data_IF_521394254905
#
_entry.id   IF_521394254905
#
_cell.length_a   1.000
_cell.length_b   1.000
_cell.length_c   1.000
_cell.angle_alpha   90.00
_cell.angle_beta   90.00
_cell.angle_gamma   90.00
#
_symmetry.space_group_name_H-M   'P 1'
#
loop_
_entity.id
_entity.type
_entity.pdbx_description
1 polymer ?
#
# COMPACT_ATOMS: atom_id res chain seq x y z
N UNK A 1 -10.28 19.60 9.14
CA UNK A 1 -10.20 17.79 9.12
C UNK A 1 -9.33 17.41 9.35
N UNK A 2 -8.69 16.28 10.91
CA UNK A 2 -7.68 16.02 11.01
C UNK A 2 -7.44 14.80 11.05
N UNK A 3 -6.22 14.37 10.05
CA UNK A 3 -6.07 13.10 10.04
C UNK A 3 -4.99 12.39 10.82
N UNK A 4 -5.07 11.19 11.09
CA UNK A 4 -4.44 10.58 11.85
C UNK A 4 -3.70 9.44 11.06
N UNK A 5 -2.46 9.64 11.15
CA UNK A 5 -1.68 8.29 10.18
C UNK A 5 -0.79 7.42 11.26
N UNK A 6 -0.95 6.22 10.99
CA UNK A 6 0.15 5.11 11.50
C UNK A 6 0.89 4.34 11.04
N UNK A 7 2.13 4.36 10.76
CA UNK A 7 2.74 3.16 10.41
C UNK A 7 3.49 2.28 11.18
N UNK A 8 2.67 1.01 10.44
CA UNK A 8 3.78 -0.06 11.83
C UNK A 8 4.69 -0.86 10.50
N UNK A 9 5.56 -0.62 10.89
CA UNK A 9 7.04 -1.50 10.74
C UNK A 9 7.19 -2.97 10.95
N UNK A 10 6.99 -3.69 10.19
CA UNK A 10 7.20 -5.43 10.42
C UNK A 10 9.02 -5.59 10.45
N UNK A 11 9.61 -4.85 10.60
CA UNK A 11 10.98 -4.89 11.25
C UNK A 11 11.06 -5.70 12.01
N UNK A 12 11.63 -6.92 12.35
CA UNK A 12 11.79 -8.11 13.82
C UNK A 12 12.31 -6.70 14.95
N UNK A 13 13.10 -6.24 14.36
CA UNK A 13 13.67 -5.46 15.35
C UNK A 13 13.18 -3.40 16.14
N UNK A 14 12.43 -3.56 15.62
CA UNK A 14 12.00 -1.75 16.08
C UNK A 14 10.86 -1.79 17.21
N UNK A 15 11.66 -1.55 18.30
CA UNK A 15 10.73 -1.27 19.38
C UNK A 15 9.45 -0.52 18.80
N UNK A 16 8.39 -0.68 19.42
CA UNK A 16 6.94 -0.24 19.68
C UNK A 16 6.31 1.19 18.86
N UNK A 17 5.48 0.86 18.08
CA UNK A 17 4.48 2.39 17.88
C UNK A 17 4.89 3.52 18.46
N UNK A 18 5.93 4.28 17.37
CA UNK A 18 5.88 5.62 17.55
C UNK A 18 4.19 6.14 17.47
N UNK A 19 4.05 6.49 18.20
CA UNK A 19 2.58 7.60 17.72
C UNK A 19 3.19 8.70 16.84
N UNK A 20 2.61 8.74 15.27
CA UNK A 20 3.09 9.98 14.43
C UNK A 20 2.09 11.22 14.58
N UNK A 21 2.28 12.11 15.65
CA UNK A 21 1.36 13.05 15.22
C UNK A 21 1.63 13.89 14.09
N UNK A 22 0.63 14.55 13.35
CA UNK A 22 0.55 15.74 12.23
C UNK A 22 1.83 16.24 11.94
N UNK A 23 3.32 15.87 11.68
CA UNK A 23 4.07 16.39 10.99
C UNK A 23 4.87 15.23 10.11
N UNK A 24 4.84 15.46 9.04
CA UNK A 24 5.40 14.54 7.84
C UNK A 24 7.46 14.00 8.15
N UNK A 25 7.64 15.31 8.60
CA UNK A 25 9.10 15.54 9.45
C UNK A 25 9.72 14.15 10.15
N UNK A 26 8.42 13.50 10.96
CA UNK A 26 9.15 12.66 11.77
C UNK A 26 9.74 11.48 11.36
N UNK A 27 8.85 10.71 9.93
CA UNK A 27 9.22 10.06 8.98
C UNK A 27 10.35 10.03 8.15
N UNK A 28 10.94 11.09 7.79
CA UNK A 28 11.96 11.34 7.01
C UNK A 28 12.93 11.69 8.04
N UNK A 29 12.84 11.68 9.29
CA UNK A 29 14.29 11.60 10.48
C UNK A 29 14.67 10.61 10.78
N UNK A 30 13.47 9.64 10.87
CA UNK A 30 13.79 8.03 11.24
C UNK A 30 14.82 7.03 9.90
N UNK A 31 13.97 7.68 8.47
CA UNK A 31 14.49 7.13 7.82
C UNK A 31 16.11 7.55 7.43
N UNK A 32 16.39 9.07 7.37
CA UNK A 32 17.41 9.05 7.41
C UNK A 32 18.46 9.34 8.90
N UNK A 33 17.97 8.61 9.71
CA UNK A 33 18.84 7.99 11.04
C UNK A 33 19.10 7.19 10.46
N UNK A 34 17.83 6.17 10.41
CA UNK A 34 18.66 4.77 9.65
C UNK A 34 19.30 4.34 8.47
N UNK A 35 19.14 5.09 7.53
CA UNK A 35 20.40 5.20 5.96
C UNK A 35 21.45 5.41 6.69
N UNK A 36 21.67 6.23 7.59
CA UNK A 36 23.30 6.69 8.30
C UNK A 36 23.54 5.75 8.95
N UNK A 37 22.43 5.16 10.04
CA UNK A 37 23.36 3.79 10.33
C UNK A 37 23.48 3.44 9.99
N UNK A 38 22.81 2.54 8.62
CA UNK A 38 23.36 1.66 7.67
C UNK A 38 24.81 1.70 7.07
N UNK A 39 24.87 2.86 6.72
CA UNK A 39 26.24 3.50 6.29
C UNK A 39 27.18 2.89 7.35
N UNK A 40 27.14 3.84 8.34
CA UNK A 40 27.78 3.04 9.63
C UNK A 40 28.68 1.54 9.66
N UNK A 41 27.29 0.95 9.67
CA UNK A 41 27.07 -0.47 10.26
C UNK A 41 26.86 -1.27 8.82
N UNK A 42 26.90 -1.10 8.00
CA UNK A 42 26.50 -1.79 6.78
C UNK A 42 25.44 -2.99 6.56
N UNK A 43 24.31 -3.01 7.66
CA UNK A 43 23.33 -3.97 8.44
C UNK A 43 22.21 -3.35 7.82
N UNK A 44 21.52 -2.58 6.93
CA UNK A 44 20.37 -2.50 6.84
C UNK A 44 20.28 -1.35 5.53
N UNK A 45 18.36 -2.06 5.16
CA UNK A 45 18.04 -1.49 4.30
C UNK A 45 16.82 -1.71 3.94
N UNK A 46 16.06 -0.96 3.06
CA UNK A 46 14.80 -1.04 2.43
C UNK A 46 14.13 -1.36 1.58
N UNK A 47 14.66 -3.00 1.07
CA UNK A 47 14.30 -3.13 -0.15
C UNK A 47 12.65 -4.03 1.29
N UNK A 48 11.60 -4.52 -0.32
CA UNK A 48 10.46 -5.02 0.08
C UNK A 48 10.94 -6.59 0.14
N UNK A 49 11.40 -6.71 -0.54
CA UNK A 49 11.81 -7.87 -0.85
C UNK A 49 13.68 -8.51 -0.98
N UNK A 50 14.52 -8.49 -0.11
CA UNK A 50 15.66 -8.78 -0.44
C UNK A 50 16.16 -10.26 -0.50
N UNK A 51 15.88 -11.07 0.36
CA UNK A 51 15.61 -12.55 0.15
C UNK A 51 14.74 -13.43 -0.69
N UNK A 52 15.15 -14.30 -1.65
CA UNK A 52 14.52 -15.32 -2.32
C UNK A 52 14.18 -16.46 -0.93
N UNK A 53 13.14 -16.68 -1.34
CA UNK A 53 12.50 -17.67 -0.50
C UNK A 53 12.21 -17.27 0.81
N UNK A 54 12.12 -16.39 1.18
CA UNK A 54 11.80 -15.86 2.64
C UNK A 54 10.72 -14.48 2.81
N UNK A 55 10.06 -14.12 3.20
CA UNK A 55 8.99 -13.33 3.69
C UNK A 55 9.97 -11.79 3.11
N UNK A 56 8.50 -11.01 2.78
CA UNK A 56 9.21 -9.57 2.31
C UNK A 56 8.41 -8.06 3.46
N UNK A 57 9.44 -7.15 3.22
CA UNK A 57 8.95 -6.01 4.41
C UNK A 57 7.26 -5.54 3.67
N UNK A 58 6.51 -4.94 4.48
CA UNK A 58 5.40 -4.24 4.00
C UNK A 58 5.61 -2.82 5.03
N UNK A 59 5.24 -2.00 4.32
CA UNK A 59 4.97 -0.72 5.04
C UNK A 59 3.52 -0.60 5.09
N UNK A 60 2.90 -1.23 6.46
CA UNK A 60 1.38 -1.11 6.67
C UNK A 60 0.73 0.62 6.92
N UNK A 61 -0.10 0.75 6.23
CA UNK A 61 -0.48 2.56 6.24
C UNK A 61 -2.26 2.23 7.02
N UNK A 62 -2.09 2.92 8.63
CA UNK A 62 -3.28 2.57 9.49
C UNK A 62 -3.71 4.28 9.04
N UNK A 63 -4.98 4.29 8.87
CA UNK A 63 -5.55 5.46 8.49
C UNK A 63 -7.32 5.78 9.20
N UNK A 64 -7.79 6.83 9.74
CA UNK A 64 -8.95 7.12 10.44
C UNK A 64 -8.49 8.66 9.96
N UNK A 65 -9.97 8.68 10.07
CA UNK A 65 -10.54 10.57 9.69
C UNK A 65 -11.34 11.05 10.79
N UNK A 66 -10.98 12.05 11.30
CA UNK A 66 -11.57 13.13 12.72
C UNK A 66 -11.80 14.25 12.46
N UNK A 67 -12.89 14.56 12.75
CA UNK A 67 -13.74 16.12 12.54
C UNK A 67 -14.40 16.37 14.27
N UNK A 68 -14.06 17.43 14.43
CA UNK A 68 -14.56 18.18 15.98
C UNK A 68 -14.64 17.03 16.79
N UNK A 69 -13.15 16.41 16.85
CA UNK A 69 -13.05 15.20 18.21
C UNK A 69 -13.66 13.78 18.32
N UNK A 70 -14.44 13.56 16.57
CA UNK A 70 -15.16 12.55 16.58
C UNK A 70 -14.55 10.91 15.45
N UNK A 71 -14.38 10.09 15.52
CA UNK A 71 -13.46 9.36 14.28
C UNK A 71 -14.90 9.29 13.43
N UNK A 72 -14.96 9.71 12.70
CA UNK A 72 -15.66 9.17 11.30
C UNK A 72 -15.64 7.48 11.26
N UNK A 73 -14.89 7.32 11.21
CA UNK A 73 -14.32 5.54 10.72
C UNK A 73 -15.72 4.47 11.86
N UNK A 74 -16.07 5.15 12.76
CA UNK A 74 -16.82 4.75 13.41
C UNK A 74 -18.53 4.86 13.17
N UNK A 75 -18.80 3.14 13.16
CA UNK A 75 -20.17 3.46 13.25
C UNK A 75 -20.86 1.84 13.16
N UNK A 76 -21.76 1.59 13.20
CA UNK A 76 -22.75 0.31 13.31
C UNK A 76 -22.66 -0.27 12.06
N UNK A 77 -22.23 -0.42 10.67
CA UNK A 77 -21.62 -1.39 9.86
C UNK A 77 -20.54 -2.76 10.05
N UNK A 78 -20.40 -3.38 9.09
CA UNK A 78 -19.49 -3.85 8.82
C UNK A 78 -18.37 -4.14 9.91
N UNK A 79 -17.96 -4.69 10.75
CA UNK A 79 -16.63 -4.64 11.48
C UNK A 79 -16.75 -2.92 12.68
N UNK A 80 -18.18 -2.43 12.90
CA UNK A 80 -18.00 -1.34 13.69
C UNK A 80 -17.64 0.14 12.85
N UNK A 81 -17.61 -0.23 11.37
CA UNK A 81 -17.42 0.81 10.21
C UNK A 81 -18.63 2.04 10.17
N UNK A 82 -18.03 3.06 9.99
CA UNK A 82 -19.85 4.06 9.62
C UNK A 82 -19.41 3.60 8.12
N UNK A 83 -20.66 3.88 7.37
CA UNK A 83 -20.66 4.27 5.72
C UNK A 83 -19.51 5.02 5.05
N UNK A 84 -19.52 5.81 5.71
CA UNK A 84 -18.21 6.71 5.48
C UNK A 84 -16.58 6.29 4.96
N UNK A 85 -16.63 4.99 6.21
CA UNK A 85 -15.58 4.32 6.37
C UNK A 85 -15.78 2.96 4.84
N UNK A 86 -16.99 2.58 5.00
CA UNK A 86 -16.84 2.14 3.60
C UNK A 86 -16.61 2.66 2.36
N UNK A 87 -17.22 3.71 1.62
CA UNK A 87 -17.13 4.20 0.84
C UNK A 87 -15.36 5.08 0.45
N UNK A 88 -14.99 5.14 1.95
CA UNK A 88 -13.29 5.64 2.23
C UNK A 88 -12.59 4.23 1.28
N UNK A 89 -12.75 2.75 2.00
CA UNK A 89 -12.11 1.72 1.64
C UNK A 89 -12.48 1.10 -0.05
N UNK A 90 -14.03 1.70 -0.19
CA UNK A 90 -13.66 1.11 -1.67
C UNK A 90 -13.47 2.47 -3.29
N UNK A 91 -13.05 3.31 -2.73
CA UNK A 91 -11.96 4.65 -3.46
C UNK A 91 -10.64 3.73 -3.14
N UNK A 92 -10.52 3.10 -2.20
CA UNK A 92 -8.87 2.94 -2.33
C UNK A 92 -8.39 1.42 -3.03
N UNK A 93 -10.04 0.52 -2.97
CA UNK A 93 -9.73 -0.76 -3.87
C UNK A 93 -9.70 -0.09 -5.52
N UNK A 94 -10.84 0.73 -5.70
CA UNK A 94 -11.14 1.29 -7.09
C UNK A 94 -9.79 1.62 -7.77
N UNK A 95 -8.63 2.53 -6.84
CA UNK A 95 -7.97 3.04 -7.18
C UNK A 95 -6.47 2.35 -7.11
N UNK A 96 -6.65 0.83 -6.62
CA UNK A 96 -5.44 0.14 -5.91
C UNK A 96 -4.50 -0.06 -6.96
N UNK A 97 -4.53 0.20 -8.19
CA UNK A 97 -3.54 -0.81 -9.39
C UNK A 97 -2.63 0.92 -9.34
N UNK A 98 -3.34 2.19 -9.64
CA UNK A 98 -2.65 3.13 -10.11
C UNK A 98 -1.87 3.37 -8.87
N UNK A 99 -2.52 3.33 -7.55
CA UNK A 99 -1.77 3.46 -6.47
C UNK A 99 -0.86 3.15 -5.93
N UNK A 100 -0.38 1.66 -6.86
CA UNK A 100 0.75 0.52 -7.07
C UNK A 100 1.71 1.22 -7.57
N UNK A 101 1.86 2.54 -7.85
CA UNK A 101 3.01 3.27 -8.86
C UNK A 101 3.64 4.01 -7.50
N UNK A 102 2.73 4.07 -6.76
CA UNK A 102 3.20 4.89 -5.15
C UNK A 102 3.50 4.65 -4.32
N UNK A 103 2.53 3.61 -3.67
CA UNK A 103 2.71 2.96 -2.74
C UNK A 103 3.67 1.90 -3.01
N UNK A 104 4.28 1.43 -4.05
CA UNK A 104 5.30 -0.03 -4.42
C UNK A 104 6.00 0.23 -5.77
N UNK A 105 6.64 1.58 -5.69
CA UNK A 105 7.51 2.64 -6.44
C UNK A 105 8.47 1.50 -6.85
N UNK A 106 9.37 0.29 -6.56
CA UNK A 106 9.99 -0.15 -7.77
C UNK A 106 9.69 -1.62 -7.85
N UNK A 107 10.86 -2.04 -8.94
CA UNK A 107 10.57 -3.45 -9.71
C UNK A 107 10.63 -4.32 -8.17
N UNK A 108 11.73 -4.21 -7.29
CA UNK A 108 11.81 -5.14 -6.03
C UNK A 108 10.04 -5.33 -5.48
N UNK A 109 9.27 -4.42 -5.05
CA UNK A 109 8.27 -4.18 -4.51
C UNK A 109 7.32 -5.28 -5.04
N UNK A 110 6.93 -5.64 -6.56
CA UNK A 110 6.74 -6.81 -6.94
C UNK A 110 7.16 -8.21 -6.79
N UNK A 111 8.52 -8.17 -6.54
CA UNK A 111 8.96 -9.08 -6.21
C UNK A 111 8.55 -9.97 -4.40
N UNK A 112 7.41 -9.35 -3.70
CA UNK A 112 7.06 -9.11 -2.84
C UNK A 112 5.50 -9.38 -2.74
N UNK A 113 4.89 -8.44 -3.84
CA UNK A 113 3.42 -8.73 -4.20
C UNK A 113 3.06 -10.09 -5.11
N UNK A 114 3.78 -11.53 -4.70
CA UNK A 114 3.31 -12.24 -5.02
C UNK A 114 2.58 -13.14 -4.19
N UNK A 115 1.77 -14.11 -4.72
CA UNK A 115 0.41 -15.17 -4.12
C UNK A 115 1.51 -16.00 -3.61
N UNK A 116 1.02 -16.55 -2.44
CA UNK A 116 1.85 -17.24 -1.80
C UNK A 116 2.99 -17.11 -0.47
N UNK A 117 3.40 -15.80 -0.66
CA UNK A 117 4.19 -15.36 0.63
C UNK A 117 3.33 -14.07 1.57
N UNK A 118 2.55 -14.60 2.18
CA UNK A 118 1.93 -13.81 3.06
C UNK A 118 1.64 -12.07 2.65
N UNK A 119 1.91 -12.04 0.95
CA UNK A 119 1.53 -10.72 0.56
C UNK A 119 -0.42 -10.10 0.11
N UNK A 120 -0.47 -9.12 0.60
CA UNK A 120 -1.73 -9.07 0.53
C UNK A 120 -2.00 -8.52 -1.04
N UNK A 121 -2.06 -9.51 -1.91
CA UNK A 121 -1.91 -9.69 -3.53
C UNK A 121 -3.41 -9.08 -3.91
N UNK A 122 -4.70 -9.42 -3.29
CA UNK A 122 -6.37 -9.43 -3.63
C UNK A 122 -6.68 -8.41 -2.78
N UNK A 123 -7.28 -7.31 -3.93
CA UNK A 123 -8.37 -6.38 -3.31
C UNK A 123 -9.57 -6.29 -3.17
N UNK A 124 -9.00 -6.94 -2.12
CA UNK A 124 -10.65 -7.25 -0.77
C UNK A 124 -10.10 -6.19 0.72
N UNK A 125 -11.56 -6.34 1.36
CA UNK A 125 -11.40 -6.07 2.37
C UNK A 125 -11.99 -6.85 3.44
N UNK A 126 -11.47 -6.98 4.69
CA UNK A 126 -11.93 -8.00 5.53
C UNK A 126 -11.37 -7.46 7.36
N UNK A 127 -12.49 -8.23 8.09
CA UNK A 127 -11.78 -7.88 9.90
C UNK A 127 -11.35 -8.86 9.85
N UNK A 128 -10.17 -8.48 10.17
CA UNK A 128 -9.31 -9.43 11.12
C UNK A 128 -8.58 -10.24 10.18
N UNK A 129 -8.60 -10.35 8.92
CA UNK A 129 -8.15 -11.37 8.41
C UNK A 129 -6.84 -10.82 7.66
N UNK A 130 -5.70 -11.30 7.11
CA UNK A 130 -4.27 -11.10 7.10
C UNK A 130 -4.13 -11.05 5.52
N UNK A 131 -4.80 -12.00 5.00
CA UNK A 131 -5.06 -11.76 3.11
C UNK A 131 -5.06 -11.02 2.17
N UNK A 132 -6.10 -10.30 3.09
CA UNK A 132 -7.23 -9.09 2.49
C UNK A 132 -5.78 -7.74 2.63
N UNK A 133 -6.00 -7.22 1.19
CA UNK A 133 -5.32 -5.82 1.35
C UNK A 133 -5.10 -4.66 2.02
N UNK A 134 -6.85 -4.49 2.38
CA UNK A 134 -7.15 -3.64 3.53
C UNK A 134 -7.84 -4.34 4.66
N UNK A 135 -7.67 -4.33 5.64
CA UNK A 135 -7.31 -5.37 7.00
C UNK A 135 -8.59 -3.90 7.83
N UNK A 136 -9.09 -4.01 8.45
CA UNK A 136 -9.82 -3.66 9.61
C UNK A 136 -9.69 -4.26 11.13
N UNK A 137 -8.48 -3.33 11.81
CA UNK A 137 -8.01 -3.99 12.81
C UNK A 137 -9.30 -4.57 14.05
N UNK A 138 -9.40 -5.10 14.90
CA UNK A 138 -10.34 -5.08 15.70
C UNK A 138 -10.38 -4.37 17.17
N UNK A 139 -10.96 -3.45 17.26
CA UNK A 139 -10.74 -2.70 18.76
C UNK A 139 -12.38 -2.51 18.91
N UNK A 140 -12.04 -2.70 20.74
CA UNK A 140 -13.35 -2.33 21.33
C UNK A 140 -13.81 -1.11 21.19
N UNK A 141 -13.08 -0.11 21.46
CA UNK A 141 -12.92 1.23 21.48
C UNK A 141 -13.41 1.71 20.11
N UNK A 142 -14.82 2.85 19.91
CA UNK A 142 -14.79 3.54 18.48
C UNK A 142 -13.67 4.00 18.55
N UNK A 143 -13.23 5.16 19.37
CA UNK A 143 -11.90 5.88 18.79
C UNK A 143 -10.86 5.94 18.43
N UNK A 144 -10.88 4.12 18.22
CA UNK A 144 -9.52 3.01 17.84
C UNK A 144 -10.03 2.86 16.39
N UNK A 145 -11.12 3.30 15.63
CA UNK A 145 -11.66 2.36 14.79
C UNK A 145 -10.84 3.25 13.25
N UNK A 146 -10.03 2.40 12.48
CA UNK A 146 -9.09 2.59 11.77
C UNK A 146 -9.07 1.57 10.93
N UNK A 147 -9.09 1.68 9.81
CA UNK A 147 -9.36 0.52 8.38
C UNK A 147 -6.76 1.04 8.38
N UNK A 148 -6.97 -0.31 7.59
CA UNK A 148 -4.86 -1.02 7.48
C UNK A 148 -5.18 -0.75 5.92
N UNK A 149 -3.83 -0.48 5.44
CA UNK A 149 -3.56 -0.82 3.71
C UNK A 149 -2.56 -1.28 3.90
N UNK A 150 -2.44 -2.73 3.65
CA UNK A 150 -1.36 -3.65 3.72
C UNK A 150 -0.30 -3.88 2.49
N UNK A 151 -1.24 -3.26 1.25
CA UNK A 151 0.23 -3.66 0.16
C UNK A 151 1.22 -2.70 0.24
N UNK A 152 0.92 -1.10 0.64
CA UNK A 152 2.46 -0.10 0.42
C UNK A 152 3.42 -0.95 1.06
N UNK A 153 4.97 -0.61 0.45
CA UNK A 153 6.10 -1.19 0.81
C UNK A 153 6.89 -0.17 1.49
N UNK A 154 8.12 -0.89 2.13
CA UNK A 154 8.88 0.68 2.57
C UNK A 154 10.02 1.46 1.77
N UNK A 155 9.84 0.91 0.22
CA UNK A 155 10.41 2.00 -0.62
C UNK A 155 9.14 3.05 -0.73
N UNK A 156 7.87 2.87 -0.44
CA UNK A 156 7.05 4.25 -0.65
C UNK A 156 7.28 5.37 -0.01
N UNK A 157 7.51 6.91 -0.78
CA UNK A 157 8.05 8.02 -0.07
C UNK A 157 6.66 8.11 0.43
N UNK A 158 6.40 8.11 2.13
CA UNK A 158 5.46 8.77 2.95
C UNK A 158 4.53 9.75 2.69
N UNK A 159 5.30 10.87 2.18
CA UNK A 159 4.66 11.91 1.80
C UNK A 159 3.55 11.77 0.24
N UNK A 160 4.08 11.15 -0.49
CA UNK A 160 3.41 10.62 -1.77
C UNK A 160 2.14 9.81 -1.23
N UNK A 161 2.82 8.43 -0.34
CA UNK A 161 1.92 7.22 -0.48
C UNK A 161 0.73 7.81 0.50
N UNK A 162 1.12 8.28 1.39
CA UNK A 162 -0.25 8.98 2.46
C UNK A 162 -1.45 9.84 1.56
N UNK A 163 -0.66 10.85 0.69
CA UNK A 163 -1.41 11.91 0.36
C UNK A 163 -2.37 11.03 -0.98
N UNK A 164 -1.74 9.87 -1.25
CA UNK A 164 -2.33 9.12 -2.77
C UNK A 164 -3.89 8.74 -2.18
N UNK A 165 -3.43 7.97 -1.04
CA UNK A 165 -4.06 7.28 -0.47
C UNK A 165 -5.72 7.74 0.30
N UNK A 166 -5.18 9.23 0.80
CA UNK A 166 -6.28 9.74 1.43
C UNK A 166 -7.48 10.42 0.00
N UNK A 167 -6.74 10.80 -0.92
CA UNK A 167 -7.34 11.49 -2.38
C UNK A 167 -7.90 10.16 -2.81
N UNK A 168 -7.53 8.94 -3.50
CA UNK A 168 -8.19 7.87 -3.36
C UNK A 168 -9.35 7.75 -1.92
N UNK A 169 -9.59 7.53 -1.11
CA UNK A 169 -10.64 7.07 -0.01
C UNK A 169 -11.13 8.38 -0.32
N UNK A 170 -11.10 10.12 -0.19
CA UNK A 170 -11.92 10.76 -0.29
C UNK A 170 -12.92 11.36 -1.95
N UNK A 171 -12.22 10.46 -2.87
CA UNK A 171 -13.11 9.84 -3.86
C UNK A 171 -13.77 8.80 -3.95
N UNK A 172 -13.41 8.03 -2.95
CA UNK A 172 -14.56 7.02 -3.08
C UNK A 172 -15.57 7.54 -1.91
N UNK A 173 -15.55 8.46 -0.83
CA UNK A 173 -16.57 9.28 0.18
C UNK A 173 -17.54 9.75 -0.64
N UNK A 174 -16.84 10.72 -1.83
CA UNK A 174 -17.49 11.55 -2.40
C UNK A 174 -18.03 10.87 -3.46
N UNK A 175 -17.71 10.20 -4.45
CA UNK A 175 -18.76 9.35 -5.24
C UNK A 175 -19.50 8.22 -4.67
N UNK A 176 -19.67 8.02 -3.15
CA UNK A 176 -20.42 6.68 -2.54
C UNK A 176 -19.97 5.39 -3.38
N UNK A 177 -18.41 5.18 -3.30
CA UNK A 177 -18.01 3.87 -4.31
C UNK A 177 -18.38 2.85 -2.63
N UNK A 178 -19.22 1.96 -3.19
CA UNK A 178 -19.08 0.70 -2.02
C UNK A 178 -18.11 -0.67 -2.31
N UNK A 179 -17.13 -0.57 -1.51
CA UNK A 179 -16.25 -1.74 -1.96
C UNK A 179 -16.61 -3.08 -2.15
N UNK A 180 -18.29 -3.31 -2.18
CA UNK A 180 -18.53 -4.89 -2.18
C UNK A 180 -18.88 -5.63 -1.15
N UNK A 181 -18.87 -6.79 -0.91
CA UNK A 181 -18.83 -7.31 -0.05
C UNK A 181 -17.99 -7.82 0.70
N UNK A 182 -17.53 -8.53 1.89
CA UNK A 182 -15.92 -7.95 2.88
C UNK A 182 -15.70 -9.59 2.52
N UNK A 183 -14.66 -9.53 2.42
CA UNK A 183 -14.42 -11.37 2.36
C UNK A 183 -14.07 -12.15 3.44
N UNK A 184 -14.99 -13.02 3.71
CA UNK A 184 -14.92 -14.11 4.78
C UNK A 184 -14.06 -15.09 5.08
N UNK A 185 -13.40 -15.63 3.45
CA UNK A 185 -12.67 -16.74 3.65
C UNK A 185 -11.19 -16.28 3.12
N UNK A 186 -10.36 -17.11 3.65
CA UNK A 186 -8.76 -17.00 3.88
C UNK A 186 -8.28 -16.97 1.79
N UNK A 187 -8.02 -15.69 1.61
CA UNK A 187 -7.69 -15.13 0.33
C UNK A 187 -6.61 -15.88 -0.18
N UNK A 188 -5.52 -16.84 0.73
CA UNK A 188 -4.60 -16.96 0.49
C UNK A 188 -4.71 -18.44 -0.53
N UNK A 189 -5.80 -19.40 0.23
CA UNK A 189 -6.09 -20.55 -0.08
C UNK A 189 -7.59 -20.76 -0.81
N UNK A 190 -8.33 -19.85 -1.97
CA UNK A 190 -9.39 -19.78 -2.66
C UNK A 190 -9.26 -20.69 -3.81
N UNK A 191 -10.61 -21.66 -4.09
CA UNK A 191 -10.51 -22.33 -5.45
C UNK A 191 -10.09 -21.49 -6.50
N UNK A 192 -9.65 -22.16 -7.66
CA UNK A 192 -9.21 -21.49 -8.83
C UNK A 192 -10.15 -20.22 -9.55
N UNK A 193 -11.66 -21.01 -9.57
CA UNK A 193 -12.92 -20.46 -9.96
C UNK A 193 -13.41 -19.09 -9.29
N UNK A 194 -12.87 -19.30 -8.04
CA UNK A 194 -13.33 -17.96 -7.11
C UNK A 194 -11.90 -17.01 -7.00
N UNK A 195 -10.52 -17.33 -6.90
CA UNK A 195 -9.66 -17.08 -7.19
C UNK A 195 -9.43 -15.71 -8.51
N UNK A 196 -10.39 -16.30 -9.21
CA UNK A 196 -10.33 -15.35 -10.86
C UNK A 196 -10.98 -14.28 -10.71
N UNK A 197 -12.06 -14.50 -9.78
CA UNK A 197 -12.91 -13.50 -9.39
C UNK A 197 -12.92 -11.96 -8.66
N UNK A 198 -11.29 -12.55 -8.19
CA UNK A 198 -11.27 -11.36 -7.05
C UNK A 198 -9.93 -10.45 -7.82
N UNK A 199 -10.57 -9.21 -8.25
CA UNK A 199 -9.03 -8.29 -8.67
C UNK A 199 -8.10 -8.70 -8.18
N UNK A 200 -6.58 -8.06 -8.24
CA UNK A 200 -5.07 -8.11 -8.03
C UNK A 200 -4.45 -6.63 -8.40
N UNK A 201 -4.10 -6.93 -7.23
CA UNK A 201 -2.68 -6.00 -7.46
C UNK A 201 -2.01 -5.45 -8.32
N UNK A 202 -1.15 -4.83 -8.93
CA UNK A 202 -0.21 -4.98 -10.01
C UNK A 202 0.83 -6.31 -9.66
N UNK A 203 1.25 -6.92 -10.70
CA UNK A 203 2.46 -7.73 -10.77
C UNK A 203 3.91 -6.99 -11.15
N UNK A 204 3.81 -6.25 -11.79
CA UNK A 204 4.92 -5.30 -12.16
C UNK A 204 4.66 -4.00 -12.24
N UNK A 205 6.06 -2.99 -12.06
CA UNK A 205 6.35 -1.24 -12.17
C UNK A 205 5.67 -1.17 -13.23
N UNK A 206 5.77 -1.51 -14.15
CA UNK A 206 5.58 -1.09 -15.26
C UNK A 206 3.77 -0.79 -15.65
N UNK A 207 3.37 -2.01 -15.26
CA UNK A 207 2.08 -2.21 -15.39
C UNK A 207 0.89 -0.87 -14.17
N UNK A 208 2.31 -0.85 -12.68
CA UNK A 208 1.64 -0.18 -12.05
C UNK A 208 1.33 1.63 -12.79
N UNK A 209 2.35 1.73 -13.31
CA UNK A 209 2.60 2.76 -13.92
C UNK A 209 1.85 3.19 -15.26
N UNK A 210 1.34 2.45 -16.09
CA UNK A 210 0.06 1.68 -16.91
C UNK A 210 -1.12 2.81 -16.80
N UNK A 211 -1.52 2.03 -15.27
CA UNK A 211 -2.90 2.24 -14.27
C UNK A 211 -2.75 3.59 -13.29
N UNK A 212 -1.47 4.40 -13.55
CA UNK A 212 -1.53 5.30 -12.98
C UNK A 212 -1.61 6.55 -13.96
N UNK A 213 -1.11 6.58 -15.18
CA UNK A 213 -1.56 7.36 -16.26
C UNK A 213 -2.86 7.20 -16.80
N UNK A 214 -3.60 6.10 -16.56
CA UNK A 214 -5.17 5.68 -17.16
C UNK A 214 -5.96 6.39 -16.10
N UNK A 215 -6.21 6.39 -14.37
CA UNK A 215 -6.69 6.56 -13.72
C UNK A 215 -5.74 7.92 -12.66
N UNK A 216 -5.83 8.92 -13.12
CA UNK A 216 -4.72 10.46 -12.06
C UNK A 216 -5.67 10.83 -12.14
N UNK A 217 -7.10 10.99 -12.62
CA UNK A 217 -8.27 12.16 -11.84
C UNK A 217 -8.22 12.23 -10.31
N UNK A 218 -8.27 11.19 -10.20
CA UNK A 218 -8.65 11.38 -8.33
C UNK A 218 -7.21 12.00 -7.25
N UNK A 219 -6.29 11.84 -8.23
CA UNK A 219 -4.91 12.65 -7.41
C UNK A 219 -4.86 14.05 -7.70
N UNK A 220 -5.17 14.67 -8.94
CA UNK A 220 -4.90 15.86 -9.29
C UNK A 220 -6.25 16.49 -9.11
N UNK A 221 -7.01 16.62 -8.93
CA UNK A 221 -8.44 16.72 -7.50
C UNK A 221 -7.93 17.71 -6.97
N UNK A 222 -8.42 19.01 -6.80
CA UNK A 222 -8.17 20.51 -5.88
C UNK A 222 -6.42 20.46 -6.12
N UNK A 223 -5.87 19.92 -6.58
CA UNK A 223 -4.42 20.89 -7.24
C UNK A 223 -3.10 19.66 -6.35
N UNK A 224 -3.75 18.86 -5.57
CA UNK A 224 -2.63 18.07 -5.23
C UNK A 224 -1.34 17.75 -5.52
N UNK A 225 -1.80 17.08 -6.84
CA UNK A 225 -0.89 16.76 -7.71
C UNK A 225 -1.15 17.24 -8.80
N UNK A 226 -0.13 17.50 -9.45
CA UNK A 226 -0.18 17.82 -11.31
C UNK A 226 0.14 17.09 -11.91
N UNK A 227 -0.75 17.12 -13.29
CA UNK A 227 0.22 16.32 -14.16
C UNK A 227 1.12 16.22 -14.73
N UNK A 228 1.21 17.44 -14.63
CA UNK A 228 3.31 17.49 -15.15
C UNK A 228 4.01 16.96 -14.33
N UNK A 229 4.15 16.28 -12.52
CA UNK A 229 4.10 15.65 -11.60
C UNK A 229 4.02 14.68 -12.22
N UNK A 230 3.20 14.51 -12.38
CA UNK A 230 2.69 12.29 -12.32
C UNK A 230 3.35 11.96 -13.97
N UNK A 231 3.28 12.64 -15.06
CA UNK A 231 4.23 12.57 -16.10
C UNK A 231 5.95 12.30 -15.70
N UNK A 232 6.20 13.38 -14.83
CA UNK A 232 7.65 13.55 -14.83
C UNK A 232 7.91 12.07 -13.97
N UNK A 233 7.29 12.07 -12.62
CA UNK A 233 7.05 11.00 -11.92
C UNK A 233 7.17 9.35 -13.47
N UNK A 234 6.64 8.99 -13.21
CA UNK A 234 5.84 7.91 -14.54
C UNK A 234 7.25 8.27 -15.44
N UNK A 235 7.75 8.91 -16.01
CA UNK A 235 9.14 8.75 -16.97
C UNK A 235 10.16 8.57 -16.23
N UNK A 236 10.52 9.23 -15.15
CA UNK A 236 11.51 8.14 -14.11
C UNK A 236 11.29 6.98 -13.78
N UNK A 237 10.17 6.59 -13.05
CA UNK A 237 10.18 5.34 -13.09
C UNK A 237 10.12 4.24 -14.25
N UNK A 238 9.84 4.83 -15.49
CA UNK A 238 9.79 3.74 -16.14
C UNK A 238 11.48 3.75 -16.92
N UNK A 239 12.30 4.30 -16.35
CA UNK A 239 13.79 4.65 -16.54
C UNK A 239 14.56 3.66 -15.80
N UNK A 240 13.77 3.28 -14.66
CA UNK A 240 14.20 2.30 -13.79
C UNK A 240 14.13 0.75 -14.07
N UNK A 241 12.82 0.64 -14.69
CA UNK A 241 12.08 -0.66 -15.32
C UNK A 241 12.56 -1.24 -16.61
N UNK A 242 13.36 -0.13 -17.34
CA UNK A 242 14.17 0.15 -18.46
C UNK A 242 15.63 -0.64 -18.00
N UNK A 243 16.10 0.04 -16.91
CA UNK A 243 17.58 -0.34 -16.65
C UNK A 243 17.40 -2.13 -16.23
N UNK A 244 16.18 -2.06 -15.38
CA UNK A 244 15.78 -3.58 -14.67
C UNK A 244 16.08 -5.00 -15.64
N UNK A 245 15.26 -4.48 -17.13
CA UNK A 245 14.91 -5.07 -18.13
C UNK A 245 16.06 -5.60 -18.83
N UNK A 246 16.51 -4.55 -19.15
CA UNK A 246 18.36 -4.61 -19.88
C UNK A 246 19.34 -5.25 -19.27
N UNK A 247 19.11 -5.53 -17.72
CA UNK A 247 20.12 -6.22 -17.15
C UNK A 247 19.65 -7.71 -16.96
N UNK A 248 21.04 -8.39 -17.20
CA UNK A 248 20.58 -10.07 -17.18
C UNK A 248 20.85 -10.27 -15.51
N UNK A 249 20.23 -11.47 -15.40
CA UNK A 249 19.87 -12.19 -13.99
C UNK A 249 20.88 -13.42 -13.98
N UNK A 250 21.47 -13.54 -13.17
CA UNK A 250 22.26 -15.02 -12.43
C UNK A 250 21.26 -16.03 -13.15
N UNK A 251 19.68 -15.98 -12.35
CA UNK A 251 18.68 -17.25 -12.62
C UNK A 251 18.56 -17.48 -14.16
N UNK A 252 18.23 -16.34 -15.23
CA UNK A 252 18.82 -16.74 -16.51
C UNK A 252 19.67 -18.01 -16.83
N UNK A 253 20.71 -17.63 -16.07
CA UNK A 253 22.14 -18.79 -16.54
C UNK A 253 21.48 -20.29 -16.33
N UNK A 254 21.08 -20.08 -15.03
CA UNK A 254 20.32 -21.50 -14.70
C UNK A 254 19.43 -21.65 -15.62
N UNK A 255 18.33 -21.49 -15.94
CA UNK A 255 17.15 -21.71 -16.23
C UNK A 255 17.81 -22.25 -18.03
N UNK A 256 18.59 -21.52 -18.69
CA UNK A 256 19.04 -21.18 -20.24
C UNK A 256 20.26 -21.73 -20.50
N UNK A 257 21.14 -21.72 -19.96
CA UNK A 257 22.51 -21.84 -20.21
C UNK A 257 23.07 -23.16 -21.11
N UNK A 258 21.83 -24.26 -20.47
CA UNK A 258 21.95 -25.51 -21.09
C UNK A 258 20.92 -26.36 -21.76
N UNK A 259 20.26 -25.24 -22.40
CA UNK A 259 18.91 -25.24 -23.50
C UNK A 259 19.68 -25.46 -25.03
#
# INVERSE_FOLDING_TARGET
MTTRWRVRDKTKSAPSSARWCSAPTGCNCKSTLFTTWRMLRQDGHFMPKPVVGDNGSGMHVHQSIWKDGKNLFAGDGYAGLSEFALYYIGGIIKHARALNAITNPGTNSYKRLVPGFEAPVKLAYSARNRSASIRIPFVANPKGRRIEARFPDPLCNPYLGFSALMMAGLDGVENKIHPGEAATKDLYHLPPEEDAKVPTVCHSLDQALDYLDKDRAFLTKGGVFTDSYIDAYIDLKMQEVTKFRMTTHPLEFDMYYSL
#
